data_IF_716177080856
#
_entry.id   IF_716177080856
#
_cell.length_a   1.000
_cell.length_b   1.000
_cell.length_c   1.000
_cell.angle_alpha   90.00
_cell.angle_beta   90.00
_cell.angle_gamma   90.00
#
_symmetry.space_group_name_H-M   'P 1'
#
loop_
_entity.id
_entity.type
_entity.pdbx_description
1 polymer ?
#
# COMPACT_ATOMS: atom_id res chain seq x y z
N UNK A 1 3.44 -21.27 0.67
CA UNK A 1 2.90 -20.47 1.98
C UNK A 1 4.10 -19.92 2.85
N UNK A 2 3.65 -18.72 3.47
CA UNK A 2 4.70 -18.79 4.40
C UNK A 2 4.62 -19.31 5.63
N UNK A 3 6.05 -19.11 6.81
CA UNK A 3 5.80 -20.11 7.63
C UNK A 3 4.71 -20.28 8.22
N UNK A 4 4.01 -19.46 8.71
CA UNK A 4 2.71 -19.65 9.49
C UNK A 4 1.12 -20.17 8.66
N UNK A 5 1.53 -19.97 7.62
CA UNK A 5 0.01 -20.47 6.63
C UNK A 5 -0.56 -19.49 5.89
N UNK A 6 -0.09 -18.14 6.40
CA UNK A 6 -0.29 -17.11 5.46
C UNK A 6 0.69 -16.48 4.39
N UNK A 7 -0.33 -16.35 3.16
CA UNK A 7 0.33 -16.08 2.19
C UNK A 7 0.35 -14.68 2.13
N UNK A 8 0.95 -14.08 1.42
CA UNK A 8 1.06 -12.67 0.71
C UNK A 8 0.18 -12.92 -0.23
N UNK A 9 -0.76 -11.99 -0.49
CA UNK A 9 -1.81 -11.36 -2.02
C UNK A 9 -1.68 -10.45 -2.59
N UNK A 10 -1.40 -9.46 -1.62
CA UNK A 10 -1.36 -8.07 -2.38
C UNK A 10 0.06 -6.92 -1.36
N UNK A 11 0.85 -6.34 -2.39
CA UNK A 11 1.66 -5.50 -1.66
C UNK A 11 1.37 -4.14 -2.38
N UNK A 12 1.77 -2.90 -1.69
CA UNK A 12 1.51 -1.85 -1.97
C UNK A 12 2.33 -0.60 -0.96
N UNK A 13 3.28 0.27 -1.86
CA UNK A 13 4.10 1.55 -1.04
C UNK A 13 3.26 2.21 -1.03
N UNK A 14 3.40 2.74 0.25
CA UNK A 14 2.79 3.94 0.27
C UNK A 14 4.43 5.22 0.62
N UNK A 15 3.75 6.04 -0.37
CA UNK A 15 4.90 7.35 -0.64
C UNK A 15 4.08 8.46 -0.19
N UNK A 16 5.18 9.23 0.45
CA UNK A 16 4.41 11.01 0.99
C UNK A 16 3.84 11.73 -0.43
N UNK A 17 5.07 11.65 -1.30
CA UNK A 17 4.53 12.32 -2.33
C UNK A 17 5.39 11.19 -3.40
N UNK A 18 4.93 11.96 -5.35
CA UNK A 18 5.84 11.32 -5.93
C UNK A 18 7.11 11.17 -6.05
N UNK A 19 8.12 12.18 -5.57
CA UNK A 19 9.59 12.63 -5.26
C UNK A 19 9.91 11.53 -4.29
N UNK A 20 9.11 11.76 -3.58
CA UNK A 20 10.08 10.71 -2.10
C UNK A 20 9.87 9.04 -2.18
N UNK A 21 11.07 8.55 -1.65
CA UNK A 21 10.84 7.46 -1.58
C UNK A 21 9.61 6.44 -0.29
N UNK A 22 9.51 5.51 -0.85
CA UNK A 22 8.61 4.73 0.27
C UNK A 22 8.55 4.77 1.49
N UNK A 23 8.08 5.32 2.52
CA UNK A 23 7.91 5.20 4.17
C UNK A 23 7.35 3.91 4.85
N UNK A 24 6.44 3.59 3.82
CA UNK A 24 5.85 2.22 4.15
C UNK A 24 5.49 1.34 3.33
N UNK A 25 5.11 0.35 3.70
CA UNK A 25 4.41 -0.95 2.84
C UNK A 25 3.12 -1.80 3.85
N UNK A 26 2.17 -1.70 2.88
CA UNK A 26 0.64 -2.37 3.39
C UNK A 26 0.98 -4.10 2.05
N UNK A 27 0.75 -5.04 3.26
CA UNK A 27 0.78 -6.29 3.02
C UNK A 27 -0.37 -7.06 3.10
N UNK A 28 -1.06 -7.05 2.47
CA UNK A 28 -2.44 -8.23 2.54
C UNK A 28 -1.87 -9.54 2.30
N UNK A 29 -2.33 -10.46 3.67
CA UNK A 29 -1.46 -11.87 3.50
C UNK A 29 -3.00 -12.54 3.92
N UNK A 30 -2.87 -13.49 3.28
CA UNK A 30 -5.14 -15.00 3.25
C UNK A 30 -4.08 -16.25 4.21
N UNK A 31 -4.53 -16.80 4.70
CA UNK A 31 -4.83 -18.14 5.45
C UNK A 31 -5.38 -18.95 4.19
N UNK A 32 -4.53 -19.92 3.97
CA UNK A 32 -4.52 -21.32 3.04
C UNK A 32 -4.46 -20.61 1.79
N UNK A 33 -4.00 -19.17 1.41
CA UNK A 33 -4.68 -17.97 -0.18
C UNK A 33 -3.99 -19.28 -1.02
N UNK A 34 -3.08 -20.12 -0.72
CA UNK A 34 -2.28 -20.58 -1.79
C UNK A 34 -0.81 -19.81 -2.49
N UNK A 35 -0.52 -20.09 -3.89
CA UNK A 35 0.80 -18.86 -4.24
C UNK A 35 0.30 -17.92 -5.26
N UNK A 36 0.86 -17.05 -5.32
CA UNK A 36 0.51 -16.11 -6.06
C UNK A 36 0.41 -14.58 -5.01
N UNK A 37 1.23 -13.63 -5.52
CA UNK A 37 1.32 -12.25 -4.92
C UNK A 37 1.21 -11.51 -6.34
N UNK A 38 0.07 -9.97 -5.91
CA UNK A 38 0.63 -8.79 -7.09
C UNK A 38 0.89 -7.89 -6.08
N UNK A 39 2.18 -6.79 -6.79
CA UNK A 39 2.59 -5.56 -6.24
C UNK A 39 1.29 -4.38 -7.34
N UNK A 40 0.80 -4.04 -6.32
CA UNK A 40 -0.46 -2.68 -6.58
C UNK A 40 0.47 -1.24 -6.88
N UNK A 41 -0.26 -0.70 -7.65
CA UNK A 41 0.79 0.86 -7.92
C UNK A 41 0.55 1.64 -6.69
N UNK A 42 1.29 2.33 -6.59
CA UNK A 42 2.18 3.14 -5.51
C UNK A 42 0.70 3.82 -4.47
N UNK A 43 0.45 4.13 -3.64
CA UNK A 43 -0.28 5.21 -3.04
C UNK A 43 0.40 6.36 -2.66
N UNK A 44 -0.19 6.99 -3.09
CA UNK A 44 0.76 8.85 -2.67
C UNK A 44 -0.52 9.65 -1.41
N UNK A 45 0.37 9.68 -0.45
CA UNK A 45 -0.46 10.11 0.89
C UNK A 45 -0.53 11.97 0.61
N UNK A 46 0.35 12.64 -0.50
CA UNK A 46 -0.07 13.80 -0.88
C UNK A 46 0.21 13.74 -2.15
N UNK A 47 -0.74 15.08 -2.70
CA UNK A 47 -0.71 15.43 -4.04
C UNK A 47 0.44 16.01 -4.50
N UNK A 48 0.90 16.79 -3.59
CA UNK A 48 1.59 18.09 -3.37
C UNK A 48 1.99 18.10 -1.79
N UNK A 49 3.73 17.69 -1.83
CA UNK A 49 4.62 17.56 -0.48
C UNK A 49 4.71 19.33 0.45
N UNK A 50 4.62 20.01 -0.15
CA UNK A 50 4.55 21.32 0.39
C UNK A 50 3.54 21.87 0.67
N UNK A 51 2.28 21.27 -0.08
CA UNK A 51 0.75 22.17 0.96
C UNK A 51 0.19 20.89 1.60
N UNK A 52 0.71 19.59 1.48
CA UNK A 52 -0.08 18.30 2.23
C UNK A 52 -1.35 17.96 1.84
N UNK A 53 -1.33 18.34 0.77
CA UNK A 53 -3.21 18.74 0.05
C UNK A 53 -3.08 16.46 0.00
N UNK A 54 -4.20 16.41 0.82
CA UNK A 54 -4.54 14.48 0.47
C UNK A 54 -4.84 14.08 -0.95
N UNK A 55 -3.95 13.02 -1.26
CA UNK A 55 -4.33 12.77 -2.53
C UNK A 55 -5.64 12.21 -2.47
N UNK A 56 -6.57 12.08 -3.41
CA UNK A 56 -8.17 11.96 -3.47
C UNK A 56 -8.01 10.48 -3.36
N UNK A 57 -7.22 9.47 -3.37
CA UNK A 57 -7.10 8.18 -3.42
C UNK A 57 -6.67 8.30 -1.80
N UNK A 58 -5.89 8.72 -1.05
CA UNK A 58 -5.57 8.30 0.48
C UNK A 58 -7.20 9.01 1.01
N UNK A 59 -7.34 9.76 0.85
CA UNK A 59 -8.83 10.19 1.58
C UNK A 59 -9.91 9.26 1.37
N UNK A 60 -10.12 8.56 0.36
CA UNK A 60 -11.08 7.81 0.48
C UNK A 60 -10.79 6.49 1.35
N UNK A 61 -9.24 6.24 0.93
CA UNK A 61 -8.79 4.86 1.60
C UNK A 61 -8.87 5.12 3.41
N UNK A 62 -8.70 6.79 3.86
CA UNK A 62 -8.41 6.56 5.39
C UNK A 62 -10.19 6.82 6.14
N UNK A 63 -11.15 7.22 5.29
CA UNK A 63 -12.83 7.64 5.76
C UNK A 63 -13.57 6.14 5.46
N UNK A 64 -12.67 4.68 5.17
CA UNK A 64 -13.54 3.82 5.48
C UNK A 64 -13.19 2.66 6.35
#
# INVERSE_FOLDING_TARGET
AGENGLALKRLRFVHPDKNSPPSLLLAEFRKGGGAGASVMPPLFIYDDAEHKIFGAETQRTISR
#
